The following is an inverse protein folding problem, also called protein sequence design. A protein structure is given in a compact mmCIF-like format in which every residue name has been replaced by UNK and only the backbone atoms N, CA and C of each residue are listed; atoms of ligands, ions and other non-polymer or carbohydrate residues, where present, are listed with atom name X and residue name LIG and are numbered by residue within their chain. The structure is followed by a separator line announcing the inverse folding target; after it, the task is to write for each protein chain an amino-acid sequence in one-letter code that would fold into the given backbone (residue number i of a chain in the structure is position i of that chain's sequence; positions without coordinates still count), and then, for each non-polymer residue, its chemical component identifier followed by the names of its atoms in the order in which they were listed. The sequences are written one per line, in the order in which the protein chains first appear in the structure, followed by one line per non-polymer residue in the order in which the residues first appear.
data_IF_991806091019
#
_entry.id   IF_991806091019
#
_cell.length_a   1.000
_cell.length_b   1.000
_cell.length_c   1.000
_cell.angle_alpha   90.00
_cell.angle_beta   90.00
_cell.angle_gamma   90.00
#
_symmetry.space_group_name_H-M   'P 1'
#
loop_
_entity.id
_entity.type
_entity.pdbx_description
1 polymer ?
#
# COMPACT_ATOMS: atom_id res chain seq x y z
N UNK A 1 -17.65 -37.76 7.20
CA UNK A 1 -17.40 -37.42 5.77
C UNK A 1 -19.21 -36.91 5.37
N UNK A 2 -20.22 -36.41 6.34
CA UNK A 2 -21.17 -35.65 5.98
C UNK A 2 -21.12 -33.80 5.72
N UNK A 3 -19.50 -33.82 6.71
CA UNK A 3 -20.28 -32.33 7.17
C UNK A 3 -19.26 -31.25 6.41
N UNK A 4 -18.29 -31.96 4.96
CA UNK A 4 -17.48 -31.18 4.04
C UNK A 4 -18.19 -31.30 3.23
N UNK A 5 -19.32 -31.91 2.53
CA UNK A 5 -20.29 -31.45 1.64
C UNK A 5 -21.10 -30.29 1.35
N UNK A 6 -21.72 -30.36 3.07
CA UNK A 6 -22.54 -29.42 3.59
C UNK A 6 -21.82 -27.76 3.48
N UNK A 7 -20.07 -27.72 3.70
CA UNK A 7 -19.68 -26.51 3.79
C UNK A 7 -19.63 -26.08 2.37
N UNK A 8 -19.00 -26.90 1.71
CA UNK A 8 -18.38 -26.85 0.32
C UNK A 8 -20.15 -26.32 -0.33
N UNK A 9 -20.97 -26.69 0.46
CA UNK A 9 -22.49 -26.27 -0.70
C UNK A 9 -22.96 -24.62 -0.20
N UNK A 10 -22.32 -24.85 1.26
CA UNK A 10 -22.86 -23.45 1.74
C UNK A 10 -21.96 -22.12 1.19
N UNK A 11 -20.73 -22.36 1.19
CA UNK A 11 -19.45 -21.62 0.43
C UNK A 11 -19.75 -21.36 -0.68
N UNK A 12 -20.27 -21.91 -2.03
CA UNK A 12 -20.35 -22.49 -3.49
C UNK A 12 -22.10 -21.36 -3.53
N UNK A 13 -22.70 -21.29 -2.35
CA UNK A 13 -24.27 -20.88 -2.43
C UNK A 13 -23.72 -19.59 -1.94
N UNK A 14 -22.92 -19.02 -1.51
CA UNK A 14 -22.63 -17.54 -0.75
C UNK A 14 -21.88 -17.42 -2.46
N UNK A 15 -21.02 -17.92 -2.67
CA UNK A 15 -19.85 -17.35 -3.79
C UNK A 15 -20.75 -16.86 -4.60
N UNK A 16 -21.71 -17.98 -4.96
CA UNK A 16 -22.85 -17.95 -6.09
C UNK A 16 -24.15 -16.53 -5.89
N UNK A 17 -24.28 -16.63 -4.88
CA UNK A 17 -24.74 -15.04 -4.25
C UNK A 17 -24.14 -13.94 -4.31
N UNK A 18 -22.68 -13.74 -4.01
CA UNK A 18 -22.00 -13.15 -4.09
C UNK A 18 -21.50 -12.50 -5.54
N UNK A 19 -21.89 -13.23 -6.84
CA UNK A 19 -21.69 -13.25 -7.99
C UNK A 19 -23.43 -13.10 -8.89
N UNK A 20 -24.51 -13.51 -8.05
CA UNK A 20 -25.78 -12.91 -8.69
C UNK A 20 -26.46 -12.02 -8.47
N UNK A 21 -26.08 -10.87 -7.41
CA UNK A 21 -26.24 -9.82 -7.18
C UNK A 21 -25.26 -8.64 -8.27
N UNK A 22 -26.28 -8.02 -8.84
CA UNK A 22 -25.90 -7.48 -10.14
C UNK A 22 -25.41 -6.09 -9.97
N UNK A 23 -25.48 -5.74 -7.75
CA UNK A 23 -24.85 -4.41 -8.11
C UNK A 23 -24.44 -4.49 -6.25
N UNK A 24 -23.33 -4.85 -6.86
CA UNK A 24 -21.88 -5.23 -6.01
C UNK A 24 -21.25 -4.36 -4.68
N UNK A 25 -22.14 -3.20 -4.62
CA UNK A 25 -21.79 -2.65 -3.29
C UNK A 25 -22.20 -2.80 -1.82
N UNK A 26 -23.17 -3.48 -2.19
CA UNK A 26 -23.78 -3.29 -0.46
C UNK A 26 -23.68 -4.58 0.18
N UNK A 27 -23.29 -5.73 -0.49
CA UNK A 27 -23.28 -6.97 0.77
C UNK A 27 -22.12 -6.94 2.06
N UNK A 28 -20.87 -6.17 1.45
CA UNK A 28 -19.58 -5.73 1.99
C UNK A 28 -20.12 -5.16 3.54
N UNK A 29 -21.03 -4.41 3.03
CA UNK A 29 -21.69 -3.56 4.54
C UNK A 29 -22.47 -4.02 5.51
N UNK A 30 -23.19 -5.30 5.06
CA UNK A 30 -24.41 -5.86 5.87
C UNK A 30 -23.93 -6.98 6.38
N UNK A 31 -22.69 -7.57 6.34
CA UNK A 31 -21.96 -9.01 7.04
C UNK A 31 -21.90 -8.47 8.45
N UNK A 32 -22.03 -7.63 9.60
CA UNK A 32 -21.25 -7.36 10.56
C UNK A 32 -22.72 -7.62 11.57
N UNK A 33 -23.96 -7.97 11.08
CA UNK A 33 -24.77 -7.68 11.70
C UNK A 33 -25.62 -9.64 12.28
N UNK A 34 -25.19 -10.97 11.85
CA UNK A 34 -25.87 -12.08 11.99
C UNK A 34 -25.16 -12.76 12.75
N UNK A 35 -25.84 -13.22 13.90
CA UNK A 35 -25.39 -14.76 14.66
C UNK A 35 -24.33 -15.70 13.83
N UNK A 36 -24.81 -15.66 12.55
CA UNK A 36 -24.26 -16.92 11.73
C UNK A 36 -23.06 -16.19 11.34
N UNK A 37 -22.92 -14.43 11.46
CA UNK A 37 -21.51 -14.45 11.08
C UNK A 37 -20.25 -14.73 11.91
N UNK A 38 -20.51 -14.11 13.26
CA UNK A 38 -19.96 -14.74 14.74
C UNK A 38 -19.70 -16.01 14.27
N UNK A 39 -20.82 -17.24 14.68
CA UNK A 39 -20.21 -18.66 14.37
C UNK A 39 -19.11 -19.39 12.67
N UNK A 40 -19.04 -18.12 11.66
CA UNK A 40 -18.61 -18.86 10.97
C UNK A 40 -17.28 -18.66 10.97
N UNK A 41 -17.09 -16.83 11.15
CA UNK A 41 -15.83 -16.48 11.65
C UNK A 41 -15.22 -17.32 12.95
N UNK A 42 -15.74 -17.82 14.04
CA UNK A 42 -15.51 -18.37 14.99
C UNK A 42 -14.31 -20.27 14.21
N UNK A 43 -15.52 -20.62 13.54
CA UNK A 43 -14.96 -21.79 12.43
C UNK A 43 -14.30 -21.31 11.47
N UNK A 44 -14.00 -20.08 11.03
CA UNK A 44 -12.60 -19.92 10.21
C UNK A 44 -11.30 -19.68 10.66
N UNK A 45 -12.05 -19.09 12.01
CA UNK A 45 -10.46 -18.48 12.65
C UNK A 45 -10.06 -20.05 13.87
N UNK A 46 -10.67 -21.29 14.01
CA UNK A 46 -10.87 -22.13 15.16
C UNK A 46 -9.36 -22.72 14.66
N UNK A 47 -8.57 -22.58 13.78
CA UNK A 47 -7.15 -23.57 13.73
C UNK A 47 -6.11 -22.31 12.76
N UNK A 48 -6.43 -21.23 13.29
CA UNK A 48 -5.74 -19.83 12.58
C UNK A 48 -5.18 -19.71 13.88
N UNK A 49 -3.41 -19.84 13.73
CA UNK A 49 -2.67 -19.53 15.17
C UNK A 49 -2.70 -17.36 15.09
N UNK A 50 -2.63 -17.16 16.34
CA UNK A 50 -2.78 -15.70 16.59
C UNK A 50 -1.60 -15.05 16.01
N UNK A 51 -0.53 -16.27 16.19
CA UNK A 51 0.34 -15.15 15.10
C UNK A 51 -0.10 -14.46 13.25
N UNK A 52 -0.52 -16.04 12.90
CA UNK A 52 -0.63 -15.70 11.44
C UNK A 52 -1.54 -14.24 11.07
N UNK A 53 -2.91 -14.19 11.98
CA UNK A 53 -3.86 -12.98 12.25
C UNK A 53 -2.74 -12.09 12.12
N UNK A 54 -1.88 -11.80 13.41
CA UNK A 54 -1.31 -10.25 13.39
C UNK A 54 -0.38 -10.04 13.13
N UNK A 55 0.17 -10.85 12.00
CA UNK A 55 1.42 -10.42 11.21
C UNK A 55 1.40 -9.23 10.31
N UNK A 56 0.03 -9.53 9.34
CA UNK A 56 0.25 -8.60 8.32
C UNK A 56 -0.47 -7.36 9.12
N UNK A 57 -1.26 -7.32 10.24
CA UNK A 57 -1.65 -6.24 10.67
C UNK A 57 -0.52 -5.46 11.61
N UNK A 58 0.21 -5.92 11.90
CA UNK A 58 1.51 -5.23 12.23
C UNK A 58 2.37 -4.45 11.66
N UNK A 59 2.61 -5.41 10.08
CA UNK A 59 3.76 -5.41 8.82
C UNK A 59 2.61 -3.70 8.39
N UNK A 60 1.43 -3.73 8.32
CA UNK A 60 0.68 -2.47 7.69
C UNK A 60 0.72 -1.65 9.00
N UNK A 61 0.69 -2.03 10.23
CA UNK A 61 0.88 -0.72 11.16
C UNK A 61 2.13 -0.13 11.25
N UNK A 62 3.41 -0.92 11.22
CA UNK A 62 4.73 -0.05 11.71
C UNK A 62 4.91 0.48 10.13
N UNK A 63 4.72 -0.70 9.32
CA UNK A 63 5.62 0.08 7.74
C UNK A 63 4.41 1.30 7.56
N UNK A 64 3.30 1.74 8.11
CA UNK A 64 2.63 2.75 8.22
C UNK A 64 2.96 4.32 8.68
N UNK A 65 3.44 3.76 10.21
CA UNK A 65 4.09 4.48 10.99
C UNK A 65 5.18 4.99 10.26
N UNK A 66 6.41 4.13 9.84
CA UNK A 66 7.70 4.45 9.00
C UNK A 66 7.09 5.62 7.78
N UNK A 67 6.30 4.87 6.84
CA UNK A 67 6.01 5.56 6.04
C UNK A 67 5.67 7.25 5.68
N UNK A 68 4.66 7.11 7.26
CA UNK A 68 4.32 9.08 8.03
C UNK A 68 5.38 9.41 7.91
N UNK A 69 6.46 9.27 9.11
CA UNK A 69 7.68 9.76 9.02
C UNK A 69 8.30 9.98 7.90
N UNK A 70 8.41 9.45 7.07
CA UNK A 70 9.60 9.90 5.90
C UNK A 70 8.44 10.78 4.74
N UNK A 71 7.14 10.83 4.84
CA UNK A 71 6.79 11.36 4.15
C UNK A 71 6.50 12.40 4.72
N UNK A 72 6.15 13.08 5.92
CA UNK A 72 6.17 14.39 6.93
C UNK A 72 7.88 15.01 6.17
N UNK A 73 8.49 14.05 6.39
CA UNK A 73 10.25 14.69 6.21
C UNK A 73 10.35 15.43 4.34
N UNK A 74 9.77 14.30 3.50
CA UNK A 74 9.87 14.53 2.13
C UNK A 74 8.60 16.05 1.66
N UNK A 75 7.97 16.27 2.97
CA UNK A 75 6.42 17.20 2.52
C UNK A 75 7.69 19.06 3.08
N UNK A 76 8.05 18.43 4.32
CA UNK A 76 9.12 19.35 4.75
C UNK A 76 10.34 19.90 3.89
N UNK A 77 10.60 18.82 3.42
CA UNK A 77 11.94 19.16 3.22
C UNK A 77 11.53 20.20 1.46
N UNK A 78 10.59 19.50 0.79
CA UNK A 78 9.28 19.91 -0.40
C UNK A 78 9.17 21.19 0.04
N UNK A 79 8.75 21.60 0.92
CA UNK A 79 8.91 23.08 1.04
C UNK A 79 9.23 24.12 1.07
N UNK A 80 10.57 23.44 2.08
CA UNK A 80 11.71 24.32 1.85
C UNK A 80 12.68 24.92 0.87
N UNK A 81 12.30 23.64 -0.17
CA UNK A 81 12.99 23.85 -1.25
C UNK A 81 11.84 24.57 -2.68
N UNK A 82 11.16 24.68 -2.10
CA UNK A 82 9.93 25.42 -2.94
C UNK A 82 10.37 27.20 -2.31
N UNK A 83 10.25 27.34 -1.36
CA UNK A 83 10.61 28.76 -0.37
C UNK A 83 12.10 29.31 -0.96
N UNK A 84 12.94 28.26 -1.31
CA UNK A 84 14.18 28.58 -1.76
C UNK A 84 14.37 29.01 -3.24
N UNK A 85 13.70 28.89 -3.92
CA UNK A 85 13.27 28.66 -5.37
C UNK A 85 12.26 29.97 -5.70
N UNK A 86 11.44 30.62 -4.62
CA UNK A 86 10.83 31.25 -4.70
C UNK A 86 11.64 33.09 -4.47
N UNK A 87 12.27 32.14 -3.72
CA UNK A 87 13.19 33.01 -3.19
C UNK A 87 14.59 33.88 -4.25
N UNK A 88 14.91 32.87 -5.11
CA UNK A 88 15.94 32.86 -6.19
C UNK A 88 15.07 33.84 -7.25
N UNK A 89 13.97 33.03 -7.27
CA UNK A 89 13.01 33.46 -8.84
C UNK A 89 12.64 35.10 -8.44
N UNK A 90 12.09 35.40 -7.56
CA UNK A 90 11.60 36.69 -6.70
C UNK A 90 12.22 38.18 -6.06
N UNK A 91 13.63 37.57 -5.54
CA UNK A 91 14.54 38.23 -4.84
C UNK A 91 13.70 38.94 -3.58
N UNK A 92 12.80 37.66 -3.31
CA UNK A 92 12.07 38.07 -2.04
C UNK A 92 11.30 37.03 -1.17
N UNK A 93 11.23 36.71 0.06
CA UNK A 93 10.87 36.35 0.95
C UNK A 93 9.11 35.97 0.89
N UNK A 94 8.33 36.99 0.19
CA UNK A 94 6.65 37.49 0.29
C UNK A 94 6.00 37.34 -1.05
N UNK A 95 5.23 36.70 -1.21
CA UNK A 95 4.75 36.80 -2.41
C UNK A 95 3.79 34.86 -2.48
N UNK A 96 2.69 34.74 -3.27
CA UNK A 96 2.07 33.50 -3.70
C UNK A 96 3.20 32.71 -4.07
N UNK A 97 3.91 31.73 -2.94
CA UNK A 97 4.59 30.31 -3.40
C UNK A 97 2.96 29.32 -4.22
N UNK A 98 3.77 29.01 -5.58
CA UNK A 98 2.62 27.97 -6.32
C UNK A 98 3.37 26.88 -5.91
N UNK A 99 2.31 26.01 -4.79
CA UNK A 99 2.90 24.95 -4.27
C UNK A 99 1.26 23.83 -4.53
N UNK A 100 1.67 23.26 -5.52
CA UNK A 100 0.66 22.05 -5.81
C UNK A 100 1.50 20.91 -4.82
N UNK A 101 2.03 20.95 -4.24
CA UNK A 101 3.20 20.00 -3.14
C UNK A 101 2.18 19.71 -1.86
N UNK A 102 1.11 20.21 -1.60
CA UNK A 102 0.04 20.10 -0.10
C UNK A 102 -0.94 19.20 -0.97
N UNK A 103 -1.65 19.69 -2.04
CA UNK A 103 -2.74 18.58 -2.50
C UNK A 103 -2.09 17.70 -3.31
N UNK A 104 -0.95 17.53 -3.84
CA UNK A 104 -0.57 15.92 -4.25
C UNK A 104 0.05 15.24 -3.31
N UNK A 105 0.70 15.31 -2.16
CA UNK A 105 1.22 14.72 -1.20
C UNK A 105 0.37 14.25 -0.30
N UNK A 106 -1.31 15.07 0.12
CA UNK A 106 -2.58 14.17 0.30
C UNK A 106 -3.16 13.20 -0.24
N UNK A 107 -3.11 13.38 -1.69
CA UNK A 107 -3.47 12.18 -2.43
C UNK A 107 -2.76 10.78 -2.72
N UNK A 108 -1.69 11.22 -2.70
CA UNK A 108 -0.48 10.51 -2.68
C UNK A 108 -0.46 9.48 -0.88
N UNK A 109 -0.52 10.16 0.03
CA UNK A 109 -0.68 9.36 1.27
C UNK A 109 -2.09 8.84 1.19
N UNK A 110 -3.35 9.34 0.92
CA UNK A 110 -4.53 8.93 0.81
C UNK A 110 -4.42 7.50 -0.42
N UNK A 111 -3.76 7.33 -1.44
CA UNK A 111 -3.20 6.76 -2.20
C UNK A 111 -2.68 5.24 -1.70
N UNK A 112 -1.06 5.32 -1.12
CA UNK A 112 -0.84 4.53 -0.21
C UNK A 112 -1.10 3.66 0.89
N UNK A 113 -2.26 4.81 1.97
CA UNK A 113 -3.05 4.01 2.78
C UNK A 113 -4.33 2.60 2.11
N UNK A 114 -4.76 3.65 1.29
CA UNK A 114 -5.77 2.40 0.47
C UNK A 114 -5.63 1.43 -0.02
N UNK A 115 -4.07 1.43 -0.84
CA UNK A 115 -3.69 0.11 -1.36
C UNK A 115 -3.19 -0.75 -0.26
N UNK A 116 -2.23 -0.38 0.71
CA UNK A 116 -1.90 -1.02 1.56
C UNK A 116 -3.32 -1.43 2.53
N UNK A 117 -4.68 -1.07 2.94
CA UNK A 117 -5.44 -1.47 3.69
C UNK A 117 -6.11 -2.47 3.01
N UNK A 118 -5.70 -2.84 1.43
CA UNK A 118 -6.68 -3.46 0.25
C UNK A 118 -5.83 -4.71 0.72
N UNK A 119 -4.58 -4.33 0.23
CA UNK A 119 -3.50 -5.38 0.28
C UNK A 119 -3.68 -6.82 1.42
N UNK A 120 -3.80 -5.28 2.68
CA UNK A 120 -3.94 -6.03 4.31
C UNK A 120 -5.19 -6.97 4.43
N UNK A 121 -6.23 -6.55 3.66
CA UNK A 121 -7.56 -7.15 4.04
C UNK A 121 -7.45 -8.53 3.09
N UNK A 122 -7.48 -8.53 1.77
CA UNK A 122 -6.78 -9.34 1.04
C UNK A 122 -6.00 -10.60 1.63
N UNK A 123 -4.31 -10.53 2.18
CA UNK A 123 -4.10 -11.15 3.45
C UNK A 123 -4.61 -11.94 4.47
N UNK A 124 -6.02 -11.43 4.83
CA UNK A 124 -6.22 -11.66 6.24
C UNK A 124 -7.31 -12.70 5.47
N UNK A 125 -8.07 -12.54 4.07
CA UNK A 125 -9.40 -12.78 3.48
C UNK A 125 -8.47 -14.45 3.06
N UNK A 126 -7.19 -14.50 2.27
CA UNK A 126 -6.71 -15.65 1.73
C UNK A 126 -6.35 -16.64 3.39
N UNK A 127 -5.67 -16.12 4.27
CA UNK A 127 -5.46 -16.65 5.23
C UNK A 127 -6.93 -17.26 6.13
N UNK A 128 -7.95 -16.97 5.88
CA UNK A 128 -9.20 -17.54 7.09
C UNK A 128 -9.76 -18.28 5.46
N UNK A 129 -9.63 -18.31 4.12
CA UNK A 129 -9.89 -19.09 3.51
C UNK A 129 -8.74 -20.28 3.28
N UNK A 130 -7.76 -20.26 4.26
CA UNK A 130 -6.56 -21.73 3.89
C UNK A 130 -6.02 -21.51 2.73
N UNK A 131 -5.83 -20.43 1.94
CA UNK A 131 -5.22 -20.27 0.69
C UNK A 131 -3.41 -19.48 1.75
N UNK A 132 -2.52 -20.45 2.01
CA UNK A 132 -1.62 -20.21 2.65
C UNK A 132 -0.44 -19.36 1.65
N UNK A 133 -0.47 -20.03 0.22
CA UNK A 133 0.74 -19.26 -0.71
C UNK A 133 -0.33 -18.27 -1.07
N UNK A 134 -1.44 -17.68 -1.17
CA UNK A 134 -1.51 -16.52 -1.47
C UNK A 134 -1.54 -15.37 -0.33
N UNK A 135 -2.04 -16.28 0.82
CA UNK A 135 -1.58 -14.95 2.36
C UNK A 135 0.24 -15.11 1.90
N UNK A 136 1.10 -15.74 1.77
CA UNK A 136 2.64 -15.45 1.88
C UNK A 136 2.45 -14.07 1.03
N UNK A 137 2.42 -14.42 -0.30
CA UNK A 137 2.83 -13.66 -1.62
C UNK A 137 1.90 -12.58 -1.31
N UNK A 138 0.75 -12.32 -0.20
CA UNK A 138 -0.03 -10.97 -0.16
C UNK A 138 0.94 -10.13 1.08
N UNK A 139 1.36 -10.96 1.74
CA UNK A 139 1.94 -10.23 3.41
C UNK A 139 3.23 -10.04 2.46
N UNK A 140 4.31 -10.24 2.06
CA UNK A 140 5.20 -9.98 1.41
C UNK A 140 4.65 -9.17 0.66
N UNK A 141 4.01 -8.72 -0.49
CA UNK A 141 3.51 -7.67 -1.66
C UNK A 141 3.04 -6.22 -0.22
N UNK A 142 2.90 -6.30 0.61
CA UNK A 142 2.81 -5.69 1.51
C UNK A 142 3.77 -4.88 1.84
N UNK A 143 4.75 -5.40 2.40
CA UNK A 143 6.17 -5.38 2.91
C UNK A 143 6.85 -4.66 1.31
N UNK A 144 6.96 -5.20 0.73
CA UNK A 144 7.39 -4.83 -0.77
C UNK A 144 6.83 -3.58 -1.28
N UNK A 145 5.54 -3.28 -1.02
CA UNK A 145 4.66 -2.05 -1.29
C UNK A 145 5.21 -0.83 -0.76
N UNK A 146 5.15 -1.31 0.43
CA UNK A 146 6.17 0.25 1.22
C UNK A 146 7.40 0.58 0.84
N UNK A 147 8.07 -0.68 0.91
CA UNK A 147 9.85 -0.72 0.80
C UNK A 147 9.47 0.45 -0.61
N UNK A 148 9.08 -0.15 -1.82
CA UNK A 148 8.93 1.13 -2.85
C UNK A 148 8.33 2.45 -2.76
N UNK A 149 6.99 2.43 -2.12
CA UNK A 149 6.76 4.03 -1.83
C UNK A 149 7.38 4.71 -0.98
N UNK A 150 7.96 4.23 0.05
CA UNK A 150 9.46 5.04 1.25
C UNK A 150 10.49 5.50 0.12
N UNK A 151 11.19 4.33 -0.68
CA UNK A 151 12.46 4.72 -1.77
C UNK A 151 11.67 6.07 -3.02
N UNK A 152 10.76 5.91 -2.89
CA UNK A 152 10.01 7.44 -3.69
C UNK A 152 10.15 8.25 -3.23
N UNK A 153 9.79 8.44 -1.84
CA UNK A 153 9.80 9.47 -0.78
C UNK A 153 11.02 9.87 -0.66
N UNK A 154 12.17 8.71 -0.27
CA UNK A 154 13.33 9.45 -0.11
C UNK A 154 14.64 9.72 -1.18
N UNK A 155 13.91 9.47 -2.63
CA UNK A 155 14.26 10.32 -3.74
C UNK A 155 14.02 11.20 -4.18
N UNK A 156 12.54 11.65 -3.59
CA UNK A 156 12.10 12.86 -3.91
C UNK A 156 13.01 14.03 -2.42
N UNK A 157 13.08 13.64 -1.30
CA UNK A 157 13.58 14.13 -0.38
C UNK A 157 15.37 14.37 -0.75
N UNK A 158 15.71 13.76 -1.44
CA UNK A 158 16.85 13.72 -2.17
C UNK A 158 17.41 14.53 -3.46
N UNK A 159 16.23 14.92 -4.21
CA UNK A 159 15.86 16.01 -4.98
C UNK A 159 15.69 17.86 -4.47
N UNK A 160 15.27 17.17 -3.39
CA UNK A 160 14.75 18.48 -2.64
C UNK A 160 16.59 19.28 -2.18
N UNK A 161 16.82 18.21 -1.50
CA UNK A 161 18.16 18.59 -1.15
C UNK A 161 19.11 19.19 -2.03
N UNK A 162 18.98 18.90 -3.15
CA UNK A 162 19.95 19.28 -4.07
C UNK A 162 19.74 20.25 -4.84
N UNK A 163 18.06 20.74 -5.00
CA UNK A 163 17.36 21.92 -5.40
C UNK A 163 18.03 23.22 -4.11
N UNK A 164 18.15 22.60 -2.97
CA UNK A 164 18.22 23.42 -1.66
C UNK A 164 19.58 23.74 -1.50
N UNK A 165 20.50 22.65 -1.79
CA UNK A 165 22.18 23.02 -1.03
C UNK A 165 23.26 22.57 -2.06
N UNK A 166 22.31 22.76 -3.88
CA UNK A 166 23.66 22.08 -5.09
C UNK A 166 23.89 20.94 -5.00
N UNK A 167 23.53 19.99 -3.94
CA UNK A 167 24.64 18.45 -4.14
C UNK A 167 23.37 17.88 -3.22
N UNK A 168 23.46 16.31 -3.64
CA UNK A 168 22.64 15.74 -2.96
C UNK A 168 23.40 14.70 -2.33
N UNK A 169 23.45 14.71 -1.18
CA UNK A 169 23.87 13.64 -0.14
C UNK A 169 24.30 11.83 -0.68
N UNK A 170 25.28 11.60 -0.50
CA UNK A 170 25.57 10.09 -1.09
C UNK A 170 24.65 9.12 -0.95
N UNK A 171 23.68 8.70 0.28
CA UNK A 171 22.74 8.32 1.03
C UNK A 171 21.72 7.72 -0.27
N UNK A 172 21.01 9.21 -0.57
CA UNK A 172 19.95 9.56 -1.75
C UNK A 172 20.53 9.21 -2.82
N UNK A 173 22.07 9.19 -3.29
CA UNK A 173 22.13 9.10 -4.63
C UNK A 173 22.60 7.86 -5.01
N UNK A 174 22.60 6.74 -3.63
CA UNK A 174 22.63 5.64 -3.82
C UNK A 174 20.99 4.40 -3.68
N UNK A 175 20.26 5.08 -3.05
CA UNK A 175 18.34 5.13 -3.06
C UNK A 175 18.03 5.17 -4.41
N UNK A 176 18.53 6.30 -5.23
CA UNK A 176 18.65 6.42 -6.88
C UNK A 176 18.64 5.50 -7.94
N UNK A 177 19.69 4.85 -7.08
CA UNK A 177 20.56 4.00 -8.44
C UNK A 177 19.52 2.89 -8.26
N UNK A 178 19.10 2.32 -6.67
CA UNK A 178 18.42 1.40 -6.65
C UNK A 178 17.00 1.51 -6.83
N UNK A 179 16.43 2.55 -7.21
CA UNK A 179 15.17 2.91 -7.49
C UNK A 179 14.92 2.49 -9.25
N UNK A 180 16.11 3.24 -9.94
CA UNK A 180 16.71 2.96 -11.20
C UNK A 180 16.38 1.57 -11.65
N UNK A 181 17.12 0.92 -10.85
CA UNK A 181 17.46 -0.75 -10.87
C UNK A 181 15.87 -1.14 -11.02
N UNK A 182 14.96 -0.90 -9.76
CA UNK A 182 13.94 -1.38 -10.08
C UNK A 182 12.84 -1.19 -11.13
N UNK A 183 13.05 -0.13 -11.57
CA UNK A 183 12.25 0.86 -12.46
C UNK A 183 12.35 0.12 -13.90
N UNK A 184 14.03 -0.27 -14.13
CA UNK A 184 14.54 -0.91 -15.03
C UNK A 184 13.61 -2.21 -15.24
N UNK A 185 14.54 -3.08 -14.29
CA UNK A 185 13.94 -4.37 -14.03
C UNK A 185 12.14 -4.24 -14.32
N UNK A 186 11.46 -3.77 -13.69
CA UNK A 186 9.80 -3.57 -14.11
C UNK A 186 9.78 -3.91 -15.52
N UNK A 187 10.09 -2.61 -15.90
CA UNK A 187 9.44 -1.92 -17.49
C UNK A 187 10.09 -2.96 -18.12
N UNK A 188 11.76 -3.87 -18.27
CA UNK A 188 12.18 -4.68 -19.04
C UNK A 188 11.17 -6.26 -18.84
N UNK A 189 10.25 -6.18 -17.49
CA UNK A 189 9.47 -7.41 -17.28
C UNK A 189 8.53 -7.45 -18.14
N UNK A 190 7.83 -6.12 -18.06
CA UNK A 190 6.61 -5.49 -18.80
C UNK A 190 6.64 -5.68 -20.04
N UNK A 191 7.86 -5.03 -20.42
CA UNK A 191 7.94 -5.37 -22.05
C UNK A 191 8.08 -6.76 -22.43
N UNK A 192 8.95 -7.61 -22.07
CA UNK A 192 8.99 -8.97 -21.96
C UNK A 192 7.57 -9.67 -22.14
N UNK A 193 6.70 -9.00 -21.66
CA UNK A 193 5.29 -9.75 -21.21
C UNK A 193 4.35 -9.03 -22.68
N UNK A 194 4.70 -7.95 -22.78
CA UNK A 194 3.97 -7.46 -24.26
C UNK A 194 4.65 -8.31 -25.41
N UNK A 195 6.09 -8.13 -25.95
CA UNK A 195 6.74 -8.72 -26.61
C UNK A 195 6.51 -10.01 -27.00
N UNK A 196 5.61 -11.13 -26.02
CA UNK A 196 4.73 -12.48 -25.87
C UNK A 196 3.55 -12.34 -26.03
N UNK A 197 3.01 -11.51 -26.55
CA UNK A 197 1.81 -11.20 -27.26
C UNK A 197 1.80 -10.66 -28.77
#
# INVERSE_FOLDING_TARGET
MQTSNQLTTLVFSLVKKAFTYQDGALVVLVLPGSFGAKKLIAELTRDISLKDMTMPLLAFGVLTILYILVSIADFYTGTRASAKEHLISTGSPRGYMKSDKLWSSVWKFAGVILIASILTVFCLLFLLVGLTWLYDGFLFAIIAFYFVVISFDLHSIGENQLRRFGKKPSFYSFIDKVSVAIRTGLIEKASKLFDKW
#
